data_IF_132737023275
#
_entry.id   IF_132737023275
#
_cell.length_a   1.000
_cell.length_b   1.000
_cell.length_c   1.000
_cell.angle_alpha   90.00
_cell.angle_beta   90.00
_cell.angle_gamma   90.00
#
_symmetry.space_group_name_H-M   'P 1'
#
loop_
_entity.id
_entity.type
_entity.pdbx_description
1 polymer ?
#
# COMPACT_ATOMS: atom_id res chain seq x y z
N UNK A 1 9.05 13.72 14.44
CA UNK A 1 10.15 13.27 13.32
C UNK A 1 10.70 11.84 12.96
N UNK A 2 10.44 10.89 14.04
CA UNK A 2 11.18 9.47 13.98
C UNK A 2 10.12 8.90 12.06
N UNK A 3 8.82 9.05 12.28
CA UNK A 3 8.24 8.69 11.23
C UNK A 3 8.73 9.02 9.97
N UNK A 4 8.76 10.85 9.63
CA UNK A 4 9.12 11.58 8.13
C UNK A 4 10.59 11.06 8.35
N UNK A 5 11.71 10.53 9.05
CA UNK A 5 12.73 10.51 8.86
C UNK A 5 12.92 8.76 7.89
N UNK A 6 11.82 8.17 8.70
CA UNK A 6 11.49 6.53 7.88
C UNK A 6 10.92 7.01 7.07
N UNK A 7 9.83 7.67 6.64
CA UNK A 7 9.11 8.27 5.29
C UNK A 7 11.01 8.42 4.12
N UNK A 8 11.39 9.56 4.49
CA UNK A 8 12.51 9.73 3.71
C UNK A 8 13.20 8.90 2.78
N UNK A 9 13.91 7.91 3.99
CA UNK A 9 14.55 6.96 3.68
C UNK A 9 13.87 6.02 3.11
N UNK A 10 13.05 5.44 3.14
CA UNK A 10 12.27 4.55 2.19
C UNK A 10 11.62 5.29 0.90
N UNK A 11 11.48 6.48 0.34
CA UNK A 11 11.49 7.01 -0.51
C UNK A 11 12.51 7.24 -1.49
N UNK A 12 13.71 7.68 -0.71
CA UNK A 12 15.08 8.04 -1.33
C UNK A 12 15.87 6.98 -1.80
N UNK A 13 15.55 5.74 -0.84
CA UNK A 13 16.76 4.71 -1.33
C UNK A 13 16.08 3.50 -1.70
N UNK A 14 14.41 3.51 -1.77
CA UNK A 14 14.18 2.32 -2.34
C UNK A 14 13.02 3.00 -3.55
N UNK A 15 12.28 3.77 -3.32
CA UNK A 15 11.02 4.17 -4.20
C UNK A 15 11.26 4.70 -5.61
N UNK A 16 12.18 5.62 -5.07
CA UNK A 16 12.57 6.74 -6.34
C UNK A 16 13.60 5.90 -7.09
N UNK A 17 14.59 5.63 -6.65
CA UNK A 17 16.26 4.74 -7.62
C UNK A 17 14.64 3.78 -8.68
N UNK A 18 13.76 2.97 -7.87
CA UNK A 18 13.37 1.77 -8.43
C UNK A 18 12.02 2.41 -9.59
N UNK A 19 11.78 4.04 -9.48
CA UNK A 19 10.87 4.57 -10.48
C UNK A 19 11.84 4.82 -11.78
N UNK A 20 12.85 4.96 -11.26
CA UNK A 20 13.44 5.64 -12.38
C UNK A 20 14.75 5.20 -13.27
N UNK A 21 15.01 3.53 -12.65
CA UNK A 21 15.71 2.50 -12.98
C UNK A 21 15.14 1.40 -13.83
N UNK A 22 14.06 1.02 -12.98
CA UNK A 22 13.63 -0.21 -13.54
C UNK A 22 12.29 -0.14 -13.44
N UNK A 23 11.38 -0.14 -14.81
CA UNK A 23 9.98 0.20 -14.89
C UNK A 23 9.32 -1.16 -14.69
N UNK A 24 10.05 -2.44 -15.04
CA UNK A 24 8.74 -3.27 -15.27
C UNK A 24 9.17 -4.00 -13.35
N UNK A 25 9.97 -3.57 -12.94
CA UNK A 25 9.80 -3.85 -11.15
C UNK A 25 8.73 -3.25 -10.35
N UNK A 26 8.89 -1.82 -11.07
CA UNK A 26 8.31 -0.40 -10.28
C UNK A 26 6.54 -0.71 -10.92
N UNK A 27 6.68 -1.52 -11.90
CA UNK A 27 5.07 -1.94 -12.33
C UNK A 27 4.19 -2.95 -11.62
N UNK A 28 5.21 -4.09 -11.24
CA UNK A 28 5.44 -5.30 -10.42
C UNK A 28 5.05 -4.96 -9.29
N UNK A 29 5.50 -3.80 -8.20
CA UNK A 29 5.47 -3.30 -7.30
C UNK A 29 3.84 -2.40 -7.23
N UNK A 30 3.79 -1.78 -8.36
CA UNK A 30 2.56 -1.31 -8.01
C UNK A 30 1.20 -1.60 -8.20
N UNK A 31 1.16 -3.20 -8.94
CA UNK A 31 0.25 -4.07 -9.01
C UNK A 31 -0.02 -4.51 -8.30
N UNK A 32 0.98 -5.27 -7.30
CA UNK A 32 1.12 -5.75 -5.74
C UNK A 32 0.09 -4.53 -4.80
N UNK A 33 0.36 -3.59 -4.99
CA UNK A 33 -0.26 -2.62 -4.09
C UNK A 33 -1.15 -2.86 -3.88
N UNK A 34 -1.85 -2.25 -5.46
CA UNK A 34 -3.06 -2.20 -5.85
C UNK A 34 -3.74 -3.79 -5.29
N UNK A 35 -3.75 -4.64 -5.59
CA UNK A 35 -4.09 -5.96 -5.63
C UNK A 35 -3.97 -5.89 -3.58
N UNK A 36 -3.12 -5.84 -3.06
CA UNK A 36 -3.32 -5.41 -1.22
C UNK A 36 -4.14 -4.66 -1.19
N UNK A 37 -4.39 -3.52 -1.50
CA UNK A 37 -4.90 -2.58 -1.12
C UNK A 37 -6.73 -2.75 -1.53
N UNK A 38 -6.91 -3.21 -2.71
CA UNK A 38 -8.28 -3.76 -2.69
C UNK A 38 -8.53 -5.29 -1.87
N UNK A 39 -7.98 -5.73 -1.38
CA UNK A 39 -7.98 -6.74 -0.34
C UNK A 39 -8.77 -6.44 0.93
N UNK A 40 -7.60 -5.45 1.57
CA UNK A 40 -7.47 -5.26 2.84
C UNK A 40 -8.11 -4.05 3.35
N UNK A 41 -8.07 -2.76 2.05
CA UNK A 41 -9.18 -1.79 1.96
C UNK A 41 -9.69 -1.33 1.38
N UNK A 42 -10.48 -2.41 0.87
CA UNK A 42 -11.94 -2.23 0.47
C UNK A 42 -13.18 -1.70 1.51
N UNK A 43 -13.81 -0.87 0.42
CA UNK A 43 -15.14 -0.12 1.69
C UNK A 43 -16.24 -1.75 1.87
N UNK A 44 -15.80 -2.39 0.87
CA UNK A 44 -16.83 -3.67 0.77
C UNK A 44 -16.41 -4.55 1.91
N UNK A 45 -14.96 -4.81 2.18
CA UNK A 45 -14.90 -5.63 3.60
C UNK A 45 -14.88 -4.72 4.96
N UNK A 46 -14.82 -3.35 4.88
CA UNK A 46 -15.31 -2.31 5.99
C UNK A 46 -16.52 -2.84 6.36
N UNK A 47 -17.47 -2.75 5.44
CA UNK A 47 -18.84 -3.00 5.12
C UNK A 47 -19.37 -4.47 5.97
N UNK A 48 -18.83 -5.75 5.55
CA UNK A 48 -19.06 -6.85 6.23
C UNK A 48 -18.68 -6.93 7.60
N UNK A 49 -17.38 -6.01 7.36
CA UNK A 49 -17.03 -6.48 8.91
C UNK A 49 -17.37 -5.31 9.73
N UNK A 50 -18.09 -4.36 9.73
CA UNK A 50 -19.74 -3.35 10.51
C UNK A 50 -20.53 -4.50 11.00
N UNK A 51 -21.36 -5.05 9.95
CA UNK A 51 -22.35 -6.03 9.54
C UNK A 51 -21.80 -6.87 10.48
N UNK A 52 -21.14 -7.74 10.85
CA UNK A 52 -20.65 -8.55 11.61
C UNK A 52 -20.32 -8.43 12.86
N UNK A 53 -19.92 -7.11 13.27
CA UNK A 53 -19.45 -7.11 14.47
C UNK A 53 -20.84 -5.91 15.33
N UNK A 54 -21.84 -5.45 14.86
CA UNK A 54 -22.76 -4.91 15.16
C UNK A 54 -24.17 -5.64 14.75
N UNK A 55 -24.41 -6.28 14.34
CA UNK A 55 -25.80 -6.46 13.81
C UNK A 55 -25.87 -8.26 13.93
N UNK A 56 -24.80 -8.68 14.05
CA UNK A 56 -24.86 -10.22 14.52
C UNK A 56 -24.46 -10.78 15.56
#
# INVERSE_FOLDING_TARGET
AADADALYKVLIGKVIPLFTNDRDKWVGMMKSSIAMASEKFSAARMLSEYYDKLYV
#
